data_IF_745981502843
#
_entry.id   IF_745981502843
#
_cell.length_a   1.000
_cell.length_b   1.000
_cell.length_c   1.000
_cell.angle_alpha   90.00
_cell.angle_beta   90.00
_cell.angle_gamma   90.00
#
_symmetry.space_group_name_H-M   'P 1'
#
loop_
_entity.id
_entity.type
_entity.pdbx_description
1 polymer ?
#
# COMPACT_ATOMS: atom_id res chain seq x y z
N UNK A 1 22.92 -12.38 9.90
CA UNK A 1 22.31 -12.42 8.58
C UNK A 1 20.88 -11.93 8.34
N UNK A 2 20.46 -11.34 7.23
CA UNK A 2 19.21 -11.53 7.11
C UNK A 2 18.61 -12.05 5.80
N UNK A 3 17.32 -12.56 5.54
CA UNK A 3 16.85 -13.11 4.57
C UNK A 3 15.20 -12.82 3.99
N UNK A 4 15.08 -12.33 3.22
CA UNK A 4 13.38 -12.25 2.53
C UNK A 4 13.41 -13.79 2.04
N UNK A 5 12.23 -14.75 2.41
CA UNK A 5 11.51 -15.60 1.77
C UNK A 5 10.25 -15.52 1.57
N UNK A 6 9.25 -16.70 0.72
CA UNK A 6 7.91 -16.54 0.59
C UNK A 6 7.09 -17.64 1.82
N UNK A 7 6.66 -17.53 2.20
CA UNK A 7 6.15 -18.61 3.10
C UNK A 7 4.63 -18.73 3.04
N UNK A 8 4.10 -20.09 3.08
CA UNK A 8 2.63 -20.73 2.34
C UNK A 8 2.88 -21.49 3.91
N UNK A 9 1.10 -20.93 4.24
CA UNK A 9 0.39 -21.09 5.56
C UNK A 9 -0.99 -21.81 5.16
N UNK A 10 -1.61 -23.36 5.90
CA UNK A 10 -3.02 -23.10 5.75
C UNK A 10 -3.50 -22.00 6.66
N UNK A 11 -3.57 -21.07 6.23
CA UNK A 11 -4.45 -20.24 6.97
C UNK A 11 -6.09 -19.49 6.36
N UNK A 12 -6.82 -18.85 7.37
CA UNK A 12 -7.80 -18.48 6.90
C UNK A 12 -8.33 -17.14 5.58
N UNK A 13 -8.74 -16.90 4.69
CA UNK A 13 -8.41 -15.60 3.72
C UNK A 13 -9.47 -14.96 4.09
N UNK A 14 -8.36 -13.75 5.10
CA UNK A 14 -9.85 -12.89 5.21
C UNK A 14 -8.57 -11.62 5.25
N UNK A 15 -9.15 -10.28 5.75
CA UNK A 15 -8.28 -8.90 5.82
C UNK A 15 -6.93 -8.98 6.30
N UNK A 16 -6.74 -9.76 7.16
CA UNK A 16 -5.42 -10.01 7.87
C UNK A 16 -4.59 -11.11 7.74
N UNK A 17 -5.23 -12.15 6.95
CA UNK A 17 -4.53 -13.47 6.45
C UNK A 17 -4.77 -13.64 5.45
N UNK A 18 -3.61 -14.05 4.95
CA UNK A 18 -3.63 -15.02 3.70
C UNK A 18 -2.27 -15.87 3.28
N UNK A 19 -2.50 -17.41 2.53
CA UNK A 19 -2.32 -18.37 2.91
C UNK A 19 -1.00 -18.03 2.22
N UNK A 20 -0.77 -17.31 1.29
CA UNK A 20 0.95 -16.56 0.27
C UNK A 20 1.46 -15.07 1.61
N UNK A 21 2.61 -15.26 1.91
CA UNK A 21 2.82 -13.73 2.17
C UNK A 21 4.53 -13.79 2.40
N UNK A 22 5.28 -13.31 2.39
CA UNK A 22 6.87 -12.54 2.76
C UNK A 22 7.37 -12.35 3.74
N UNK A 23 8.40 -13.13 4.23
CA UNK A 23 8.66 -12.72 5.67
C UNK A 23 10.37 -12.10 5.32
N UNK A 24 10.20 -11.11 6.63
CA UNK A 24 12.08 -10.97 6.22
C UNK A 24 12.11 -11.93 7.98
N UNK A 25 13.49 -12.52 7.77
CA UNK A 25 13.83 -13.61 8.52
C UNK A 25 15.56 -12.72 9.11
N UNK A 26 15.93 -12.60 10.42
CA UNK A 26 17.25 -12.14 10.71
C UNK A 26 17.99 -13.52 12.09
N UNK A 27 19.16 -13.26 11.84
CA UNK A 27 19.65 -14.49 12.81
C UNK A 27 20.88 -13.95 13.08
N UNK A 28 21.38 -13.78 14.52
CA UNK A 28 22.38 -13.24 15.08
C UNK A 28 23.15 -14.04 16.07
N UNK A 29 24.31 -14.62 16.05
CA UNK A 29 24.94 -15.19 16.74
C UNK A 29 26.24 -14.80 17.68
N UNK A 30 26.85 -15.12 18.75
CA UNK A 30 27.21 -14.20 19.71
C UNK A 30 28.77 -15.02 19.42
N UNK A 31 30.27 -14.44 19.72
CA UNK A 31 31.13 -14.90 19.66
C UNK A 31 31.61 -14.61 21.60
N UNK A 32 32.95 -15.18 21.99
CA UNK A 32 33.30 -14.75 23.51
C UNK A 32 33.37 -14.16 23.42
N UNK A 33 34.56 -12.98 22.05
CA UNK A 33 34.89 -11.63 22.10
C UNK A 33 33.38 -10.96 22.14
N UNK A 34 32.91 -10.81 21.85
CA UNK A 34 31.12 -10.18 21.98
C UNK A 34 30.70 -10.03 23.27
N UNK A 35 31.05 -11.09 24.10
CA UNK A 35 30.72 -11.03 25.55
C UNK A 35 31.71 -10.18 26.48
N UNK A 36 33.21 -10.66 26.09
CA UNK A 36 34.13 -10.11 27.24
C UNK A 36 34.37 -8.08 26.99
N UNK A 37 33.78 -7.99 25.58
CA UNK A 37 33.87 -6.68 25.45
C UNK A 37 33.01 -5.93 26.33
N UNK A 38 31.82 -6.42 26.80
CA UNK A 38 30.53 -6.36 27.50
C UNK A 38 30.85 -6.54 28.64
N UNK A 39 32.05 -7.22 29.14
CA UNK A 39 32.52 -7.61 30.88
C UNK A 39 30.75 -8.84 30.82
N UNK A 40 30.33 -9.45 29.94
CA UNK A 40 29.42 -10.17 30.53
C UNK A 40 30.12 -11.58 30.84
N UNK A 41 30.11 -12.76 31.91
CA UNK A 41 31.10 -13.88 32.01
C UNK A 41 29.94 -15.19 32.56
N UNK A 42 28.35 -14.72 32.76
CA UNK A 42 28.41 -16.23 33.20
C UNK A 42 26.99 -16.23 32.19
N UNK A 43 26.53 -17.81 32.29
CA UNK A 43 25.56 -18.26 31.21
C UNK A 43 24.18 -17.41 31.55
N UNK A 44 24.14 -17.10 32.55
CA UNK A 44 22.68 -16.37 32.58
C UNK A 44 23.17 -14.55 32.15
N UNK A 45 24.18 -14.13 32.13
CA UNK A 45 24.34 -12.83 31.89
C UNK A 45 24.03 -12.74 30.02
N UNK A 46 24.42 -14.03 29.52
CA UNK A 46 25.34 -14.62 28.13
C UNK A 46 23.67 -14.00 27.89
N UNK A 47 22.76 -15.22 28.44
CA UNK A 47 21.54 -15.04 27.40
C UNK A 47 20.37 -13.87 27.75
N UNK A 48 20.88 -12.75 28.97
CA UNK A 48 19.88 -11.70 29.13
C UNK A 48 20.39 -10.77 28.04
N UNK A 49 21.65 -10.62 27.78
CA UNK A 49 22.67 -9.90 26.97
C UNK A 49 22.36 -9.78 25.31
N UNK A 50 22.31 -11.28 24.98
CA UNK A 50 21.37 -11.48 23.73
C UNK A 50 20.24 -11.01 23.64
N UNK A 51 19.27 -11.46 24.63
CA UNK A 51 17.61 -11.10 24.82
C UNK A 51 17.93 -9.37 24.46
N UNK A 52 18.66 -8.87 25.17
CA UNK A 52 18.52 -6.93 25.02
C UNK A 52 19.10 -6.49 24.09
N UNK A 53 19.99 -7.32 23.32
CA UNK A 53 20.73 -6.73 22.11
C UNK A 53 19.69 -7.00 20.59
N UNK A 54 18.61 -7.79 21.08
CA UNK A 54 18.08 -8.31 20.07
C UNK A 54 16.23 -7.64 19.92
N UNK A 55 16.14 -7.29 21.67
CA UNK A 55 14.89 -6.01 21.83
C UNK A 55 14.93 -4.76 21.73
N UNK A 56 16.34 -4.41 21.79
CA UNK A 56 16.87 -2.81 21.45
C UNK A 56 16.64 -3.13 19.84
N UNK A 57 17.34 -3.85 19.49
CA UNK A 57 17.52 -3.83 17.98
C UNK A 57 15.80 -3.68 17.20
N UNK A 58 15.02 -4.64 17.50
CA UNK A 58 14.17 -4.86 17.25
C UNK A 58 13.36 -3.51 17.62
N UNK A 59 12.85 -3.08 18.62
CA UNK A 59 12.60 -2.06 19.24
C UNK A 59 12.88 -0.55 18.36
N UNK A 60 13.92 -0.27 18.13
CA UNK A 60 15.02 0.61 17.05
C UNK A 60 14.43 0.93 15.78
N UNK A 61 14.16 -0.52 15.00
CA UNK A 61 13.55 -0.53 13.69
C UNK A 61 12.12 0.19 13.96
N UNK A 62 11.47 -0.46 14.79
CA UNK A 62 9.75 -0.17 14.85
C UNK A 62 9.66 1.40 15.17
N UNK A 63 10.93 1.70 16.18
CA UNK A 63 10.86 3.65 15.60
C UNK A 63 10.95 4.01 15.00
N UNK A 64 11.99 3.40 14.23
CA UNK A 64 12.29 3.92 12.46
C UNK A 64 11.30 4.25 11.20
N UNK A 65 10.53 2.95 12.03
CA UNK A 65 9.61 2.89 10.53
C UNK A 65 8.13 3.61 11.16
N UNK A 66 7.71 3.27 12.65
CA UNK A 66 6.24 3.60 12.87
C UNK A 66 6.44 5.64 13.75
N UNK A 67 7.79 6.10 13.99
CA UNK A 67 8.45 6.68 14.91
C UNK A 67 7.71 6.89 16.33
N UNK A 68 7.52 7.36 17.02
CA UNK A 68 6.80 7.13 18.48
C UNK A 68 5.42 6.60 18.66
N UNK A 69 5.67 4.82 18.74
CA UNK A 69 3.92 4.42 18.85
C UNK A 69 4.37 3.52 20.12
N UNK A 70 3.08 3.18 20.98
CA UNK A 70 3.36 2.65 21.59
C UNK A 70 3.99 0.88 21.59
N UNK A 71 4.63 0.57 22.29
CA UNK A 71 5.41 -0.89 22.08
C UNK A 71 4.76 -1.89 23.41
N UNK A 72 4.34 -3.31 23.28
CA UNK A 72 4.51 -4.24 24.26
C UNK A 72 5.32 -5.26 24.01
N UNK A 73 5.54 -6.42 24.72
CA UNK A 73 6.38 -7.73 24.76
C UNK A 73 5.70 -8.46 25.43
N UNK A 74 5.39 -9.31 24.32
CA UNK A 74 4.29 -10.38 25.10
C UNK A 74 5.62 -12.11 24.82
N UNK A 75 5.29 -13.21 25.70
CA UNK A 75 5.86 -14.28 25.79
C UNK A 75 5.12 -15.04 24.92
N UNK A 76 5.77 -15.96 23.97
CA UNK A 76 5.47 -16.62 22.97
C UNK A 76 5.67 -18.17 23.05
N UNK A 77 5.49 -18.68 22.15
CA UNK A 77 6.51 -20.39 21.59
C UNK A 77 6.52 -20.84 20.97
N UNK A 78 7.91 -20.68 20.33
CA UNK A 78 7.72 -21.20 19.09
C UNK A 78 9.30 -22.33 19.04
N UNK A 79 9.50 -23.41 18.35
CA UNK A 79 10.00 -24.92 18.22
C UNK A 79 11.47 -24.47 18.56
N UNK A 80 11.70 -23.47 17.72
CA UNK A 80 13.20 -23.17 17.41
C UNK A 80 13.84 -21.82 18.34
N UNK A 81 13.27 -21.37 18.95
CA UNK A 81 13.61 -20.14 20.15
C UNK A 81 13.16 -20.43 21.46
N UNK A 82 13.93 -20.37 22.54
CA UNK A 82 13.69 -20.57 24.09
C UNK A 82 14.61 -19.14 24.86
N UNK A 83 14.53 -18.57 25.29
CA UNK A 83 12.68 -17.96 25.69
C UNK A 83 12.19 -17.38 23.88
N UNK A 84 11.48 -17.25 23.87
CA UNK A 84 10.63 -16.92 22.54
C UNK A 84 9.52 -15.76 23.05
N UNK A 85 9.73 -14.57 21.98
CA UNK A 85 9.05 -13.47 22.19
C UNK A 85 7.98 -12.47 20.78
N UNK A 86 7.31 -12.10 21.28
CA UNK A 86 6.72 -11.44 20.07
C UNK A 86 6.49 -9.66 20.88
N UNK A 87 6.30 -8.97 19.73
CA UNK A 87 6.40 -7.35 19.60
C UNK A 87 5.21 -7.31 18.96
N UNK A 88 4.38 -6.14 19.80
CA UNK A 88 3.46 -5.76 19.17
C UNK A 88 3.60 -4.02 19.26
N UNK A 89 2.74 -3.73 18.48
CA UNK A 89 2.77 -1.85 18.12
C UNK A 89 1.07 -1.81 19.00
N UNK A 90 0.52 -0.37 19.08
CA UNK A 90 -0.65 0.08 19.65
C UNK A 90 -0.76 1.03 18.40
N UNK A 91 -1.24 0.47 17.71
CA UNK A 91 -1.80 0.95 16.32
C UNK A 91 -3.39 0.94 15.62
N UNK A 92 -4.01 2.19 15.35
CA UNK A 92 -5.50 2.46 14.97
C UNK A 92 -6.38 1.75 16.18
N UNK A 93 -6.08 2.39 17.06
CA UNK A 93 -7.19 1.43 18.67
C UNK A 93 -7.09 0.36 18.62
N UNK A 94 -5.96 -0.13 18.28
CA UNK A 94 -5.65 -1.78 18.89
C UNK A 94 -4.26 -2.58 18.98
N UNK A 95 -3.89 -3.52 19.40
CA UNK A 95 -3.06 -4.37 19.82
C UNK A 95 -2.33 -4.98 18.24
N UNK A 96 -1.56 -4.44 17.44
CA UNK A 96 -1.08 -5.54 16.31
C UNK A 96 0.43 -6.22 16.63
N UNK A 97 0.51 -7.24 16.58
CA UNK A 97 1.65 -8.31 16.31
C UNK A 97 2.23 -7.69 15.10
N UNK A 98 3.85 -7.60 15.46
CA UNK A 98 4.23 -7.26 14.31
C UNK A 98 5.43 -8.01 13.40
N UNK A 99 5.77 -8.76 14.94
CA UNK A 99 7.22 -10.21 14.73
C UNK A 99 7.12 -11.03 16.10
N UNK A 100 7.54 -12.03 15.33
CA UNK A 100 8.22 -13.06 16.52
C UNK A 100 9.70 -13.19 16.55
N UNK A 101 10.01 -13.04 17.34
CA UNK A 101 11.76 -13.77 17.61
C UNK A 101 11.98 -14.35 19.52
N UNK A 102 13.15 -15.07 18.90
CA UNK A 102 13.85 -15.33 20.60
C UNK A 102 15.43 -15.47 20.20
N UNK A 103 15.50 -16.22 21.83
CA UNK A 103 16.95 -16.80 21.76
C UNK A 103 17.08 -18.25 20.96
N UNK A 104 17.54 -18.46 20.41
CA UNK A 104 17.80 -19.58 18.66
C UNK A 104 18.00 -20.94 20.21
N UNK A 105 16.91 -21.53 19.90
CA UNK A 105 17.33 -23.02 20.90
C UNK A 105 18.54 -23.77 20.92
N UNK A 106 18.94 -24.04 21.92
CA UNK A 106 20.27 -24.59 21.93
C UNK A 106 21.02 -25.90 21.29
N UNK A 107 19.77 -26.66 20.72
CA UNK A 107 19.87 -28.06 20.38
C UNK A 107 20.34 -27.87 18.76
N UNK A 108 19.40 -26.67 18.26
CA UNK A 108 19.60 -25.84 16.85
C UNK A 108 20.82 -25.67 16.77
N UNK A 109 21.67 -24.55 17.58
CA UNK A 109 22.93 -24.20 17.91
C UNK A 109 23.75 -25.42 17.99
N UNK A 110 23.43 -26.50 18.54
CA UNK A 110 24.47 -28.06 18.46
C UNK A 110 24.39 -28.14 17.29
N UNK A 111 23.49 -28.57 16.69
CA UNK A 111 23.19 -29.31 15.30
C UNK A 111 24.10 -28.74 14.17
N UNK A 112 24.31 -27.15 14.05
CA UNK A 112 24.72 -26.94 13.39
C UNK A 112 26.02 -26.18 13.29
N UNK A 113 26.76 -27.15 14.33
CA UNK A 113 28.05 -27.40 15.06
C UNK A 113 28.74 -26.16 15.52
N UNK A 114 27.83 -25.20 15.90
CA UNK A 114 28.08 -23.95 16.62
C UNK A 114 28.65 -24.26 18.24
N UNK A 115 28.07 -25.32 18.73
CA UNK A 115 28.44 -25.62 20.39
C UNK A 115 27.24 -24.60 21.13
N UNK A 116 28.16 -24.21 21.95
CA UNK A 116 27.18 -23.32 22.85
C UNK A 116 26.77 -21.80 22.50
N UNK A 117 27.11 -21.58 21.51
CA UNK A 117 27.34 -20.08 21.43
C UNK A 117 25.69 -19.24 21.03
N UNK A 118 25.60 -18.74 21.89
CA UNK A 118 23.79 -18.08 21.79
C UNK A 118 24.10 -16.64 20.92
N UNK A 119 22.35 -16.96 20.25
CA UNK A 119 22.49 -16.05 19.16
C UNK A 119 21.24 -16.11 19.27
N UNK A 120 20.09 -15.05 18.70
CA UNK A 120 19.11 -14.59 18.35
C UNK A 120 18.33 -14.90 16.76
N UNK A 121 16.91 -14.78 16.70
CA UNK A 121 16.56 -14.94 15.37
C UNK A 121 14.99 -14.40 15.63
N UNK A 122 14.56 -13.87 14.63
CA UNK A 122 13.66 -12.91 14.50
C UNK A 122 12.63 -13.36 12.89
N UNK A 123 11.60 -13.34 12.99
CA UNK A 123 10.50 -12.97 11.92
C UNK A 123 9.51 -12.24 11.59
N UNK A 124 9.68 -11.10 10.89
CA UNK A 124 8.38 -10.53 10.51
C UNK A 124 8.03 -10.80 9.07
N UNK A 125 6.29 -10.59 9.26
CA UNK A 125 5.37 -10.60 7.94
C UNK A 125 5.59 -8.86 7.17
N UNK A 126 6.09 -9.34 5.92
CA UNK A 126 5.85 -8.05 4.91
C UNK A 126 5.05 -7.21 4.99
N UNK A 127 4.18 -7.75 4.75
CA UNK A 127 2.66 -7.63 4.37
C UNK A 127 1.75 -6.78 5.57
N UNK A 128 2.26 -7.05 6.20
CA UNK A 128 1.72 -6.80 7.79
C UNK A 128 2.16 -5.29 8.09
N UNK A 129 3.37 -5.44 7.81
CA UNK A 129 4.32 -3.65 8.25
C UNK A 129 4.04 -3.10 6.80
N UNK A 130 3.63 -3.42 5.80
CA UNK A 130 3.44 -2.37 4.08
C UNK A 130 1.62 -2.05 5.12
N UNK A 131 0.53 -2.70 5.85
CA UNK A 131 -0.33 -2.55 5.87
C UNK A 131 -0.36 -1.40 6.62
N UNK A 132 0.37 -1.39 7.86
CA UNK A 132 0.45 -0.46 8.70
C UNK A 132 1.06 0.93 8.20
N UNK A 133 2.40 0.38 7.44
CA UNK A 133 2.83 1.91 6.73
C UNK A 133 2.10 2.79 5.53
N UNK A 134 1.28 1.99 5.12
CA UNK A 134 0.86 2.64 4.04
C UNK A 134 -0.48 2.82 3.95
N UNK A 135 -1.16 2.44 5.20
CA UNK A 135 -2.46 2.42 5.72
C UNK A 135 -3.48 1.30 5.04
N UNK A 136 -3.12 0.32 4.27
CA UNK A 136 -3.80 -0.43 3.48
C UNK A 136 -4.89 -1.83 4.69
N UNK A 137 -6.11 -1.53 4.17
CA UNK A 137 -7.38 -2.23 4.79
C UNK A 137 -7.34 -3.67 4.98
N UNK A 138 -7.02 -4.17 3.31
CA UNK A 138 -6.92 -5.78 3.36
C UNK A 138 -5.73 -6.02 2.86
N UNK A 139 -5.08 -6.93 3.75
CA UNK A 139 -4.13 -7.99 2.82
C UNK A 139 -3.88 -8.40 1.59
N UNK A 140 -5.10 -8.65 1.15
CA UNK A 140 -5.49 -9.49 -0.08
C UNK A 140 -5.30 -8.56 -1.60
N UNK A 141 -5.12 -7.41 -0.95
CA UNK A 141 -4.81 -6.13 -2.26
C UNK A 141 -3.30 -6.11 -3.14
N UNK A 142 -2.62 -6.91 -1.68
CA UNK A 142 -1.28 -6.94 -2.28
C UNK A 142 -0.95 -7.97 -3.39
N UNK A 143 -2.10 -8.70 -3.58
CA UNK A 143 -2.34 -10.21 -4.53
C UNK A 143 -3.43 -9.91 -5.44
N UNK A 144 -3.61 -8.45 -5.58
CA UNK A 144 -4.72 -7.78 -6.04
C UNK A 144 -3.90 -7.74 -8.31
N UNK A 145 -4.60 -7.99 -9.14
CA UNK A 145 -4.41 -7.30 -10.62
C UNK A 145 -4.49 -6.08 -10.98
N UNK A 146 -5.63 -5.46 -9.70
CA UNK A 146 -5.59 -4.17 -10.39
C UNK A 146 -4.93 -3.17 -10.03
N UNK A 147 -4.71 -2.30 -11.53
CA UNK A 147 -3.00 -1.52 -11.90
C UNK A 147 -3.55 -0.39 -11.03
N UNK A 148 -4.53 0.14 -10.42
CA UNK A 148 -4.87 1.48 -9.74
C UNK A 148 -4.43 0.96 -8.32
N UNK A 149 -3.90 0.04 -7.55
CA UNK A 149 -3.22 -0.60 -6.04
C UNK A 149 -1.66 -0.28 -6.46
N UNK A 150 -1.63 -0.66 -7.22
CA UNK A 150 -0.06 -0.83 -7.61
C UNK A 150 0.79 0.43 -8.11
N UNK A 151 -0.02 1.00 -9.05
CA UNK A 151 0.71 2.52 -8.97
C UNK A 151 0.71 3.48 -8.25
N UNK A 152 -0.22 3.35 -6.93
CA UNK A 152 -0.17 4.49 -5.81
C UNK A 152 1.10 4.26 -5.62
N UNK A 153 2.03 2.92 -5.69
CA UNK A 153 3.17 2.82 -4.56
C UNK A 153 4.45 2.89 -5.57
N UNK A 154 4.02 3.31 -7.20
CA UNK A 154 5.14 3.30 -8.05
C UNK A 154 6.69 4.16 -7.57
N UNK A 155 6.31 4.96 -6.92
CA UNK A 155 7.42 6.35 -6.34
C UNK A 155 8.73 5.35 -5.20
N UNK A 156 7.91 4.55 -4.78
CA UNK A 156 8.98 4.04 -3.79
C UNK A 156 9.12 4.57 -2.28
N UNK A 157 7.84 5.62 -2.26
CA UNK A 157 7.80 6.81 -1.32
C UNK A 157 6.60 5.84 -0.34
N UNK A 158 6.63 6.21 0.87
CA UNK A 158 5.58 6.05 1.99
C UNK A 158 4.65 7.07 1.93
N UNK A 159 3.55 6.40 0.94
CA UNK A 159 2.39 7.12 0.71
C UNK A 159 1.27 6.56 1.51
N UNK A 160 -0.62 7.29 1.97
CA UNK A 160 -1.39 6.54 2.14
C UNK A 160 -2.03 5.76 1.35
N UNK A 161 -2.58 4.55 1.23
CA UNK A 161 -3.23 3.89 0.23
C UNK A 161 -4.68 4.60 0.35
N UNK A 162 -5.23 4.94 -0.95
CA UNK A 162 -6.17 5.73 -1.27
C UNK A 162 -7.30 4.54 -1.58
N UNK A 163 -8.54 4.59 -1.34
CA UNK A 163 -9.61 3.70 -1.72
C UNK A 163 -9.95 3.74 -3.38
N UNK A 164 -9.91 2.99 -3.89
CA UNK A 164 -10.65 2.80 -5.10
C UNK A 164 -11.70 1.84 -5.35
N UNK A 165 -12.98 2.24 -5.83
CA UNK A 165 -13.84 1.88 -6.24
C UNK A 165 -13.98 0.49 -6.88
N UNK A 166 -14.82 -0.40 -6.19
CA UNK A 166 -15.06 -1.81 -6.38
C UNK A 166 -16.05 -2.21 -7.61
N UNK A 167 -16.70 -1.02 -8.19
CA UNK A 167 -17.61 -1.17 -9.13
C UNK A 167 -17.32 -1.06 -10.29
N UNK A 168 -18.19 -1.83 -11.36
CA UNK A 168 -17.36 -0.97 -12.87
C UNK A 168 -17.71 0.34 -12.86
N UNK A 169 -16.76 1.17 -13.95
CA UNK A 169 -17.40 2.69 -14.70
C UNK A 169 -18.17 2.58 -15.57
N UNK A 170 -18.92 4.02 -15.52
CA UNK A 170 -20.22 3.91 -16.98
C UNK A 170 -18.92 5.35 -17.77
N UNK A 171 -18.92 4.66 -18.93
CA UNK A 171 -17.82 4.98 -19.58
C UNK A 171 -18.96 6.26 -20.45
N UNK A 172 -18.56 7.29 -20.55
CA UNK A 172 -19.21 8.28 -21.09
C UNK A 172 -18.61 9.63 -22.43
N UNK A 173 -18.51 9.49 -23.84
CA UNK A 173 -17.87 10.71 -24.74
C UNK A 173 -18.26 12.05 -24.77
N UNK A 174 -17.94 12.75 -24.98
CA UNK A 174 -18.36 14.22 -25.15
C UNK A 174 -17.08 14.83 -25.99
N UNK A 175 -17.77 14.90 -27.57
CA UNK A 175 -17.04 15.51 -28.31
C UNK A 175 -17.09 17.46 -28.90
N UNK A 176 -16.41 17.98 -28.72
CA UNK A 176 -17.26 19.81 -29.65
C UNK A 176 -16.03 19.76 -30.34
N UNK A 177 -15.77 21.39 -30.92
CA UNK A 177 -15.36 22.10 -31.61
C UNK A 177 -14.61 22.98 -30.53
N UNK A 178 -12.87 23.26 -30.81
CA UNK A 178 -12.45 23.96 -29.56
C UNK A 178 -12.79 25.15 -29.92
N UNK A 179 -13.02 25.67 -31.74
CA UNK A 179 -12.53 26.84 -31.77
C UNK A 179 -14.05 27.42 -32.97
N UNK A 180 -14.43 28.59 -33.53
CA UNK A 180 -15.20 28.34 -34.57
C UNK A 180 -14.27 28.56 -35.82
N UNK A 181 -15.39 28.31 -37.06
CA UNK A 181 -14.24 28.92 -38.37
C UNK A 181 -13.71 29.88 -38.48
N UNK A 182 -12.14 29.96 -38.76
CA UNK A 182 -11.44 31.11 -38.86
C UNK A 182 -10.72 31.52 -37.60
N UNK A 183 -11.20 31.36 -35.80
CA UNK A 183 -10.94 31.63 -34.92
C UNK A 183 -9.50 30.47 -34.48
N UNK A 184 -8.79 31.49 -34.23
CA UNK A 184 -7.91 30.52 -33.02
C UNK A 184 -8.32 29.90 -31.45
N UNK A 185 -7.62 28.68 -31.23
CA UNK A 185 -9.13 27.71 -30.21
C UNK A 185 -8.32 28.78 -28.77
N UNK A 186 -9.26 29.16 -27.94
CA UNK A 186 -8.98 29.33 -26.50
C UNK A 186 -8.93 28.40 -25.60
N UNK A 187 -9.39 27.36 -25.62
CA UNK A 187 -9.75 25.77 -25.49
C UNK A 187 -8.64 25.72 -24.52
N UNK A 188 -8.73 25.48 -23.31
CA UNK A 188 -7.95 25.00 -22.12
C UNK A 188 -8.44 23.49 -21.90
N UNK A 189 -7.69 22.20 -21.52
CA UNK A 189 -8.63 20.71 -21.19
C UNK A 189 -8.73 21.32 -19.59
N UNK A 190 -8.40 21.88 -18.75
CA UNK A 190 -8.65 22.20 -17.38
C UNK A 190 -10.13 22.90 -17.27
N UNK A 191 -10.70 23.68 -18.31
CA UNK A 191 -11.52 24.43 -18.34
C UNK A 191 -12.98 23.52 -18.24
N UNK A 192 -12.62 22.06 -19.20
CA UNK A 192 -13.57 21.30 -19.24
C UNK A 192 -13.55 20.71 -17.61
N UNK A 193 -12.81 20.11 -17.36
CA UNK A 193 -11.92 19.19 -16.15
C UNK A 193 -12.94 20.05 -15.20
N UNK A 194 -13.20 21.57 -14.96
CA UNK A 194 -13.78 22.18 -14.02
C UNK A 194 -14.94 22.26 -14.23
N UNK A 195 -15.67 22.39 -15.48
CA UNK A 195 -17.07 22.27 -15.97
C UNK A 195 -17.79 20.56 -15.44
N UNK A 196 -16.99 19.69 -15.55
CA UNK A 196 -17.00 17.96 -15.53
C UNK A 196 -17.20 17.70 -13.70
N UNK A 197 -16.56 18.44 -13.22
CA UNK A 197 -16.31 18.00 -11.52
C UNK A 197 -17.60 19.17 -11.12
N UNK A 198 -17.96 20.57 -11.44
CA UNK A 198 -19.19 21.03 -10.90
C UNK A 198 -19.74 20.74 -10.91
N UNK A 199 -20.51 19.83 -12.37
CA UNK A 199 -22.18 19.17 -12.74
C UNK A 199 -21.67 17.50 -12.05
N UNK A 200 -20.71 16.99 -11.38
CA UNK A 200 -20.69 15.57 -11.37
C UNK A 200 -20.08 15.46 -10.01
N UNK A 201 -19.50 15.86 -9.84
CA UNK A 201 -18.40 15.73 -8.37
C UNK A 201 -17.79 14.51 -8.18
N UNK A 202 -18.32 13.60 -6.90
CA UNK A 202 -17.42 12.86 -6.70
C UNK A 202 -17.74 11.15 -7.25
N UNK A 203 -18.48 11.60 -8.62
CA UNK A 203 -18.43 10.86 -9.51
C UNK A 203 -18.11 10.38 -10.64
N UNK A 204 -17.35 11.91 -10.62
CA UNK A 204 -16.25 11.49 -11.68
C UNK A 204 -14.64 10.99 -11.36
N UNK A 205 -14.36 9.30 -11.92
CA UNK A 205 -13.31 9.14 -11.67
C UNK A 205 -11.93 9.41 -12.64
N UNK A 206 -12.31 9.86 -13.44
CA UNK A 206 -11.27 9.93 -14.70
C UNK A 206 -12.15 10.90 -15.95
N UNK A 207 -11.09 11.99 -16.36
CA UNK A 207 -11.18 12.55 -17.44
C UNK A 207 -9.85 12.29 -18.73
N UNK A 208 -10.19 12.24 -19.78
CA UNK A 208 -9.03 11.53 -20.92
C UNK A 208 -9.69 11.94 -22.12
N UNK A 209 -8.33 12.77 -22.69
CA UNK A 209 -8.90 13.32 -23.94
C UNK A 209 -8.75 12.14 -24.88
N UNK A 210 -9.25 11.31 -25.93
CA UNK A 210 -9.07 10.14 -26.81
C UNK A 210 -8.68 10.23 -27.99
N UNK A 211 -9.61 11.05 -28.61
CA UNK A 211 -9.13 11.52 -30.14
C UNK A 211 -8.99 13.10 -29.98
N UNK A 212 -8.28 13.50 -31.17
CA UNK A 212 -8.03 14.65 -31.77
C UNK A 212 -8.84 14.86 -32.75
N UNK A 213 -9.39 15.65 -33.53
CA UNK A 213 -9.60 15.14 -34.95
C UNK A 213 -9.60 17.10 -35.70
N UNK A 214 -9.00 17.04 -37.25
CA UNK A 214 -8.72 18.42 -37.77
C UNK A 214 -9.74 18.33 -39.29
N UNK A 215 -10.63 19.06 -39.02
CA UNK A 215 -11.26 19.17 -40.01
C UNK A 215 -10.64 19.73 -41.73
N UNK A 216 -10.72 18.58 -42.18
CA UNK A 216 -9.61 18.95 -43.79
C UNK A 216 -10.21 19.93 -44.33
N UNK A 217 -11.60 20.38 -44.52
CA UNK A 217 -11.53 22.06 -45.65
C UNK A 217 -11.82 22.86 -44.42
N UNK A 218 -12.29 23.09 -43.21
CA UNK A 218 -12.16 24.01 -42.39
C UNK A 218 -10.56 24.48 -41.14
N UNK A 219 -9.77 23.28 -41.44
CA UNK A 219 -9.10 22.98 -39.80
C UNK A 219 -9.17 23.17 -38.90
N UNK A 220 -10.61 23.22 -38.36
CA UNK A 220 -11.47 23.22 -37.07
C UNK A 220 -10.80 22.11 -36.22
N UNK A 221 -10.46 22.48 -35.23
CA UNK A 221 -9.84 21.26 -34.20
C UNK A 221 -11.26 20.69 -33.38
N UNK A 222 -11.16 19.75 -33.40
CA UNK A 222 -12.64 18.93 -32.29
C UNK A 222 -11.77 17.90 -31.73
N UNK A 223 -12.15 17.95 -30.42
CA UNK A 223 -11.35 17.03 -29.26
C UNK A 223 -12.56 16.52 -28.57
N UNK A 224 -12.30 14.60 -28.68
CA UNK A 224 -13.37 13.74 -28.31
C UNK A 224 -12.86 13.74 -26.45
N UNK A 225 -13.44 13.71 -25.49
CA UNK A 225 -13.25 13.70 -24.33
C UNK A 225 -13.85 12.20 -23.79
N UNK A 226 -13.21 11.34 -22.94
CA UNK A 226 -13.89 10.16 -22.01
C UNK A 226 -14.01 10.61 -20.57
N UNK A 227 -15.32 10.54 -19.92
CA UNK A 227 -15.34 10.37 -18.97
C UNK A 227 -15.78 9.51 -18.15
N UNK A 228 -15.23 8.96 -17.39
CA UNK A 228 -15.38 7.67 -16.38
C UNK A 228 -16.14 8.13 -15.00
N UNK A 229 -17.30 7.67 -15.34
CA UNK A 229 -18.29 7.90 -14.12
C UNK A 229 -17.83 7.02 -12.94
N UNK A 230 -18.02 6.80 -11.69
CA UNK A 230 -17.67 5.54 -10.71
C UNK A 230 -18.44 6.32 -9.60
N UNK A 231 -18.91 5.45 -8.83
CA UNK A 231 -19.47 5.58 -7.08
C UNK A 231 -18.48 4.79 -6.40
N UNK A 232 -18.38 5.03 -5.62
CA UNK A 232 -17.56 4.41 -4.02
C UNK A 232 -18.27 3.28 -3.77
N UNK A 233 -19.60 3.53 -3.49
CA UNK A 233 -20.50 3.01 -2.75
C UNK A 233 -21.59 1.43 -3.60
N UNK A 234 -21.89 2.02 -5.07
CA UNK A 234 -22.81 1.21 -5.46
C UNK A 234 -22.69 1.09 -7.23
N UNK A 235 -23.05 0.60 -7.44
CA UNK A 235 -23.44 0.68 -9.01
C UNK A 235 -24.43 1.73 -9.67
N UNK A 236 -23.20 2.64 -10.43
CA UNK A 236 -24.19 3.79 -10.98
C UNK A 236 -25.30 2.78 -12.47
N UNK A 237 -26.68 3.72 -12.52
CA UNK A 237 -27.55 3.28 -13.55
C UNK A 237 -27.49 3.95 -14.83
N UNK A 238 -27.59 3.23 -16.01
CA UNK A 238 -27.08 4.26 -17.46
C UNK A 238 -28.28 5.28 -17.12
N UNK A 239 -29.41 5.29 -16.68
CA UNK A 239 -30.33 6.24 -16.54
C UNK A 239 -29.83 7.95 -15.68
N UNK A 240 -29.72 7.58 -14.71
CA UNK A 240 -28.64 8.64 -14.14
C UNK A 240 -27.45 9.37 -14.43
N UNK A 241 -26.80 8.60 -15.12
CA UNK A 241 -25.34 8.81 -15.95
C UNK A 241 -26.01 9.44 -16.97
N UNK A 242 -26.93 9.17 -18.32
CA UNK A 242 -27.39 9.37 -18.95
C UNK A 242 -27.59 11.36 -18.80
N UNK A 243 -28.14 10.99 -18.08
CA UNK A 243 -29.03 12.45 -17.17
C UNK A 243 -27.67 13.57 -16.89
N UNK A 244 -26.94 13.26 -16.38
CA UNK A 244 -25.83 13.44 -15.42
C UNK A 244 -24.86 14.13 -16.59
N UNK A 245 -24.78 13.49 -18.02
CA UNK A 245 -24.40 13.81 -19.33
C UNK A 245 -24.92 14.87 -20.11
N UNK A 246 -25.72 14.48 -20.24
CA UNK A 246 -26.49 15.68 -20.70
C UNK A 246 -26.41 17.27 -20.01
N UNK A 247 -26.19 16.97 -18.63
CA UNK A 247 -26.27 18.47 -18.20
C UNK A 247 -24.31 19.00 -18.43
N UNK A 248 -23.62 17.79 -18.33
CA UNK A 248 -21.65 17.77 -18.82
C UNK A 248 -22.28 18.99 -20.21
N UNK A 249 -22.97 18.13 -20.90
CA UNK A 249 -22.88 18.47 -22.52
C UNK A 249 -23.24 20.07 -22.41
N UNK A 250 -24.17 20.42 -21.82
CA UNK A 250 -25.34 21.57 -21.87
C UNK A 250 -24.10 22.81 -21.19
N UNK A 251 -23.74 22.19 -20.13
CA UNK A 251 -22.63 23.50 -19.24
C UNK A 251 -21.34 23.34 -19.72
N UNK A 252 -20.83 22.54 -20.86
CA UNK A 252 -19.77 22.47 -21.70
C UNK A 252 -19.72 23.49 -22.55
N UNK A 253 -21.28 23.74 -23.28
CA UNK A 253 -21.50 24.07 -24.38
C UNK A 253 -21.82 26.17 -23.65
N UNK A 254 -22.34 25.84 -22.74
CA UNK A 254 -22.59 27.33 -22.08
C UNK A 254 -21.54 28.13 -21.36
N UNK A 255 -20.63 27.37 -20.83
CA UNK A 255 -19.42 27.86 -19.97
C UNK A 255 -18.21 27.80 -20.96
N UNK A 256 -17.88 27.02 -22.28
CA UNK A 256 -16.74 26.92 -22.76
C UNK A 256 -17.16 27.64 -24.01
N UNK A 257 -17.99 27.83 -24.42
CA UNK A 257 -18.60 28.68 -26.19
C UNK A 257 -17.88 28.06 -27.17
N UNK A 258 -18.17 26.51 -27.17
CA UNK A 258 -17.49 25.57 -28.02
C UNK A 258 -19.05 24.94 -28.62
N UNK A 259 -18.53 24.06 -29.70
CA UNK A 259 -20.14 23.23 -30.49
C UNK A 259 -19.57 21.82 -30.67
N UNK A 260 -21.04 20.98 -29.59
CA UNK A 260 -20.36 19.78 -29.56
C UNK A 260 -20.65 19.33 -31.45
N UNK A 261 -20.31 18.25 -31.43
CA UNK A 261 -19.88 17.42 -32.62
C UNK A 261 -20.66 15.93 -32.65
#
# INVERSE_FOLDING_TARGET
>A
MLIRRDFYRRDEIDSSHYPIFHQMEGVRMFSDEDFHGAGVTTPEQKLKFVEDDLKNGLEGMVRELFGDVEMRWGDDYFPFTDPSFELEIYFNDEWLEVLGCGVVHKDIVKAVGRGDQPGWAFGLGLERLAMVLFSIPDIRLFWSKDDRFHHQFESGEIVTFQPYSKYPPCLKDVSFWTSKEGDESTFHQNDLFEVVRDVAGDLVERVELIDVFTHPKTNRISNCFRISYRSMDRSLTNDEIDTLQAKVRDDVVAQLGVELR
#
